data_IF_117895742354
#
_entry.id   IF_117895742354
#
_cell.length_a   1.000
_cell.length_b   1.000
_cell.length_c   1.000
_cell.angle_alpha   90.00
_cell.angle_beta   90.00
_cell.angle_gamma   90.00
#
_symmetry.space_group_name_H-M   'P 1'
#
loop_
_entity.id
_entity.type
_entity.pdbx_description
1 polymer ?
#
# COMPACT_ATOMS: atom_id res chain seq x y z
N UNK A 1 13.21 -7.68 -3.13
CA UNK A 1 12.29 -8.83 -2.61
C UNK A 1 11.82 -9.29 -2.93
N UNK A 2 11.35 -10.54 -1.95
CA UNK A 2 10.61 -11.50 -2.81
C UNK A 2 9.30 -11.46 -1.96
N UNK A 3 8.16 -12.00 -2.90
CA UNK A 3 6.85 -12.18 -2.65
C UNK A 3 6.55 -12.48 -1.28
N UNK A 4 7.21 -13.40 -0.24
CA UNK A 4 6.78 -13.38 0.66
C UNK A 4 7.02 -12.32 1.29
N UNK A 5 8.31 -11.82 1.62
CA UNK A 5 8.49 -10.52 2.04
C UNK A 5 7.63 -9.01 1.97
N UNK A 6 7.17 -9.27 1.15
CA UNK A 6 6.30 -8.22 1.01
C UNK A 6 4.78 -8.39 1.32
N UNK A 7 4.62 -9.91 1.33
CA UNK A 7 3.21 -10.02 2.11
C UNK A 7 3.39 -10.08 3.36
N UNK A 8 4.39 -10.03 4.03
CA UNK A 8 4.94 -9.50 5.69
C UNK A 8 4.78 -8.05 5.70
N UNK A 9 5.26 -7.76 4.82
CA UNK A 9 5.07 -6.09 5.04
C UNK A 9 3.85 -5.86 5.05
N UNK A 10 3.14 -6.11 3.82
CA UNK A 10 1.50 -5.74 3.75
C UNK A 10 0.92 -6.05 4.59
N UNK A 11 1.16 -7.31 5.53
CA UNK A 11 0.43 -7.66 6.95
C UNK A 11 0.85 -6.55 8.26
N UNK A 12 2.16 -5.74 8.15
CA UNK A 12 2.53 -5.42 9.27
C UNK A 12 1.47 -4.06 8.94
N UNK A 13 1.33 -3.44 7.92
CA UNK A 13 0.74 -2.54 7.42
C UNK A 13 -0.78 -2.47 7.63
N UNK A 14 -1.61 -3.54 7.24
CA UNK A 14 -2.42 -3.70 7.44
C UNK A 14 -3.22 -3.63 9.10
N UNK A 15 -2.40 -4.43 9.56
CA UNK A 15 -2.37 -4.64 11.09
C UNK A 15 -2.51 -3.11 11.97
N UNK A 16 -1.41 -2.03 11.11
CA UNK A 16 -1.67 -0.41 11.32
C UNK A 16 -2.33 0.26 11.16
N UNK A 17 -3.13 -0.06 10.21
CA UNK A 17 -4.09 0.40 9.41
C UNK A 17 -5.77 0.09 9.80
N UNK A 18 -5.80 -1.58 10.25
CA UNK A 18 -6.86 -1.68 9.96
C UNK A 18 -8.01 -1.38 10.60
N UNK A 19 -7.58 -0.65 11.61
CA UNK A 19 -8.59 0.21 12.93
C UNK A 19 -9.22 1.86 12.16
N UNK A 20 -8.09 2.04 11.36
CA UNK A 20 -8.25 3.46 10.88
C UNK A 20 -9.50 3.20 9.56
N UNK A 21 -10.11 4.71 10.05
CA UNK A 21 -11.70 4.59 9.32
C UNK A 21 -10.95 5.50 7.80
N UNK A 22 -10.97 4.36 6.74
CA UNK A 22 -10.49 5.13 5.07
C UNK A 22 -11.86 4.98 4.76
N UNK A 23 -12.15 6.50 3.84
CA UNK A 23 -13.22 6.65 3.35
C UNK A 23 -13.22 8.43 2.08
N UNK A 24 -13.79 8.34 1.44
CA UNK A 24 -13.87 9.57 0.54
C UNK A 24 -14.89 10.37 1.30
N UNK A 25 -15.28 11.75 0.86
CA UNK A 25 -16.15 12.49 0.62
C UNK A 25 -16.15 13.51 1.84
N UNK A 26 -17.37 13.97 2.73
CA UNK A 26 -17.16 14.68 3.63
C UNK A 26 -16.98 14.46 5.36
N UNK A 27 -16.67 14.87 6.29
CA UNK A 27 -16.37 14.27 7.49
C UNK A 27 -15.22 13.83 8.24
N UNK A 28 -14.83 13.32 9.40
CA UNK A 28 -13.44 12.93 9.83
C UNK A 28 -12.93 11.29 9.34
N UNK A 29 -12.05 11.25 8.46
CA UNK A 29 -11.34 9.87 7.82
C UNK A 29 -10.29 10.46 7.55
N UNK A 30 -9.38 9.17 7.27
CA UNK A 30 -8.35 8.96 6.87
C UNK A 30 -8.29 8.75 5.35
N UNK A 31 -7.39 9.02 4.08
CA UNK A 31 -6.71 8.33 3.16
C UNK A 31 -5.43 8.01 2.53
N UNK A 32 -5.61 6.92 1.90
CA UNK A 32 -4.38 6.08 2.26
C UNK A 32 -3.59 5.94 0.54
N UNK A 33 -2.20 5.95 0.32
CA UNK A 33 -1.88 6.31 -0.89
C UNK A 33 -0.84 5.14 -0.84
N UNK A 34 -0.75 4.39 -1.81
CA UNK A 34 -0.03 3.36 -1.61
C UNK A 34 1.31 3.49 -2.77
N UNK A 35 2.64 3.98 -2.16
CA UNK A 35 3.70 3.45 -3.16
C UNK A 35 4.90 3.07 -3.19
N UNK A 36 4.79 2.10 -4.05
CA UNK A 36 6.17 1.13 -4.39
C UNK A 36 7.13 1.98 -5.15
N UNK A 37 8.56 0.96 -4.76
CA UNK A 37 10.05 1.89 -5.47
C UNK A 37 11.12 0.83 -5.93
N UNK A 38 10.96 0.45 -6.72
CA UNK A 38 12.71 0.14 -7.21
C UNK A 38 13.27 0.64 -7.90
N UNK A 39 13.67 0.83 -8.95
CA UNK A 39 14.50 1.54 -9.51
C UNK A 39 13.81 3.23 -9.56
N UNK A 40 12.50 3.02 -10.09
CA UNK A 40 11.59 4.13 -9.86
C UNK A 40 10.22 3.52 -9.12
N UNK A 41 9.83 5.07 -8.54
CA UNK A 41 8.85 4.79 -7.67
C UNK A 41 7.13 5.09 -8.48
N UNK A 42 6.44 4.11 -8.20
CA UNK A 42 5.34 4.22 -9.30
C UNK A 42 3.87 3.93 -8.29
N UNK A 43 3.23 5.17 -8.30
CA UNK A 43 1.97 5.00 -7.53
C UNK A 43 1.18 3.96 -7.51
N UNK A 44 0.88 3.25 -7.09
CA UNK A 44 0.14 1.90 -7.01
C UNK A 44 -1.32 2.05 -6.84
N UNK A 45 -1.34 3.00 -5.74
CA UNK A 45 -2.93 3.15 -5.50
C UNK A 45 -3.00 4.94 -4.74
N UNK A 46 -3.82 5.63 -5.36
CA UNK A 46 -3.87 7.29 -4.69
C UNK A 46 -4.86 7.44 -3.83
N UNK A 47 -4.51 8.62 -3.39
CA UNK A 47 -5.50 9.06 -2.36
C UNK A 47 -7.05 8.90 -2.44
N UNK A 48 -7.50 8.71 -3.67
CA UNK A 48 -9.10 8.11 -3.77
C UNK A 48 -9.45 6.98 -4.32
N UNK A 49 -8.37 6.54 -4.10
CA UNK A 49 -8.77 4.58 -4.92
C UNK A 49 -9.55 3.77 -3.73
N UNK A 50 -9.30 4.20 -2.85
CA UNK A 50 -9.95 3.57 -1.29
C UNK A 50 -11.55 3.68 -0.65
N UNK A 51 -12.38 3.42 -1.02
CA UNK A 51 -13.72 4.18 -0.10
C UNK A 51 -14.22 3.29 0.86
N UNK A 52 -13.44 2.43 1.39
CA UNK A 52 -13.50 1.88 2.82
C UNK A 52 -11.95 1.44 3.30
N UNK A 53 -11.93 1.24 4.41
CA UNK A 53 -10.76 0.26 4.69
C UNK A 53 -11.06 -1.18 4.91
N UNK A 54 -11.84 -1.91 4.07
CA UNK A 54 -11.78 -3.48 3.97
C UNK A 54 -11.36 -3.21 2.37
N UNK A 55 -12.03 -2.16 1.66
CA UNK A 55 -10.96 -2.16 0.24
C UNK A 55 -10.17 -2.15 -0.22
N UNK A 56 -9.22 -1.16 1.22
CA UNK A 56 -7.83 -0.63 1.01
C UNK A 56 -7.14 -1.94 1.37
N UNK A 57 -7.50 -2.83 2.24
CA UNK A 57 -7.07 -4.09 3.55
C UNK A 57 -7.06 -5.40 1.94
N UNK A 58 -8.46 -5.74 0.96
CA UNK A 58 -7.95 -5.94 0.05
C UNK A 58 -7.11 -5.96 -0.74
N UNK A 59 -7.17 -5.01 -1.64
CA UNK A 59 -6.46 -4.53 -2.48
C UNK A 59 -4.96 -4.17 -2.07
N UNK A 60 -4.66 -4.28 -0.87
CA UNK A 60 -3.33 -4.31 -0.37
C UNK A 60 -2.45 -5.47 -0.87
N UNK A 61 -3.35 -6.58 -0.49
CA UNK A 61 -2.51 -7.85 -0.35
C UNK A 61 -2.77 -8.23 -2.37
N UNK A 62 -3.29 -7.20 -3.29
CA UNK A 62 -2.99 -7.98 -4.41
C UNK A 62 -1.68 -6.92 -5.04
N UNK A 63 -0.71 -6.76 -4.62
CA UNK A 63 0.56 -5.99 -4.92
C UNK A 63 1.54 -6.64 -5.20
N UNK A 64 2.39 -7.42 -6.05
CA UNK A 64 3.02 -8.30 -6.35
C UNK A 64 4.36 -7.49 -6.28
N UNK A 65 5.47 -8.16 -6.35
CA UNK A 65 6.90 -7.64 -6.51
C UNK A 65 7.39 -7.09 -7.32
N UNK A 66 7.64 -5.62 -7.72
CA UNK A 66 8.29 -5.78 -9.42
C UNK A 66 9.49 -6.38 -9.27
N UNK A 67 9.66 -6.35 -10.92
CA UNK A 67 11.49 -7.32 -11.37
C UNK A 67 12.02 -6.38 -11.71
N UNK A 68 12.16 -5.00 -10.75
CA UNK A 68 12.95 -4.27 -10.92
C UNK A 68 14.38 -4.71 -10.04
N UNK A 69 15.97 -4.40 -10.80
CA UNK A 69 16.62 -5.56 -10.20
C UNK A 69 17.07 -4.82 -9.00
N UNK A 70 16.94 -4.15 -8.34
CA UNK A 70 17.28 -3.27 -7.08
C UNK A 70 16.83 -1.60 -6.71
N UNK A 71 16.11 -1.61 -5.17
CA UNK A 71 16.02 -0.32 -4.59
C UNK A 71 16.94 0.22 -4.39
N UNK A 72 17.35 1.66 -5.00
CA UNK A 72 18.17 2.55 -4.63
C UNK A 72 18.33 2.79 -3.09
N UNK A 73 17.99 1.96 -2.20
CA UNK A 73 18.55 2.40 -0.56
C UNK A 73 19.93 2.73 -0.21
N UNK A 74 21.03 1.84 -1.35
CA UNK A 74 22.67 2.10 -0.83
C UNK A 74 22.92 2.73 -2.14
N UNK A 75 22.67 3.78 -2.81
CA UNK A 75 23.70 4.90 -3.10
C UNK A 75 24.33 5.81 -2.33
#
# INVERSE_FOLDING_TARGET
>A
MTNEGLAQVTANIATVLGPVTIAQGQGQHSRVSIITYGATATIVFNFTDFNSTDEMLNEMFKIECGIDEKANLWE
#
